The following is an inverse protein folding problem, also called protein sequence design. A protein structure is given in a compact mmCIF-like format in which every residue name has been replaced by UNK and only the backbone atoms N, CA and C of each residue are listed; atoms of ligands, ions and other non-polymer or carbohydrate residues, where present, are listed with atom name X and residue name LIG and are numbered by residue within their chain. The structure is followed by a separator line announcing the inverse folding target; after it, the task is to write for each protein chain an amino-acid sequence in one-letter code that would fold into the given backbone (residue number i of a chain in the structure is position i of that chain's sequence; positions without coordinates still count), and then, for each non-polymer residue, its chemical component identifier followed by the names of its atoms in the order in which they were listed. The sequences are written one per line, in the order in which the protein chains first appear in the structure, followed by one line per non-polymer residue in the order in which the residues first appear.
data_IF_612137681491
#
_entry.id   IF_612137681491
#
_cell.length_a   1.000
_cell.length_b   1.000
_cell.length_c   1.000
_cell.angle_alpha   90.00
_cell.angle_beta   90.00
_cell.angle_gamma   90.00
#
_symmetry.space_group_name_H-M   'P 1'
#
loop_
_entity.id
_entity.type
_entity.pdbx_description
1 polymer ?
#
# COMPACT_ATOMS: atom_id res chain seq x y z
N UNK A 1 -2.76 -15.33 1.96
CA UNK A 1 -0.92 -15.03 1.37
C UNK A 1 -0.35 -16.55 1.97
N UNK A 2 0.67 -16.93 1.41
CA UNK A 2 0.94 -18.71 2.08
C UNK A 2 1.29 -18.22 3.32
N UNK A 3 2.05 -17.11 4.17
CA UNK A 3 2.46 -16.83 5.29
C UNK A 3 1.19 -16.85 6.05
N UNK A 4 0.07 -16.42 5.39
CA UNK A 4 -1.61 -16.09 6.54
C UNK A 4 -2.56 -17.47 6.17
N UNK A 5 -2.03 -18.32 5.29
CA UNK A 5 -2.93 -19.26 5.41
C UNK A 5 -2.10 -20.34 5.88
N UNK A 6 -0.73 -20.23 5.89
CA UNK A 6 0.24 -21.20 7.34
C UNK A 6 0.17 -20.65 8.95
N UNK A 7 -0.38 -19.34 9.49
CA UNK A 7 -0.28 -18.96 10.42
C UNK A 7 -1.13 -17.93 10.94
N UNK A 8 -2.23 -17.51 9.92
CA UNK A 8 -2.89 -16.12 9.85
C UNK A 8 -2.32 -15.00 9.86
N UNK A 9 -3.24 -14.15 9.69
CA UNK A 9 -2.69 -12.38 9.31
C UNK A 9 -1.41 -11.85 10.07
N UNK A 10 -0.45 -12.16 9.09
CA UNK A 10 0.64 -11.65 10.11
C UNK A 10 1.20 -10.79 10.96
N UNK A 11 1.94 -10.80 11.75
CA UNK A 11 1.61 -9.27 12.79
C UNK A 11 2.34 -7.72 12.20
N UNK A 12 3.22 -8.33 11.53
CA UNK A 12 3.78 -7.03 10.31
C UNK A 12 2.80 -6.37 9.76
N UNK A 13 1.72 -7.27 9.17
CA UNK A 13 0.16 -6.44 8.63
C UNK A 13 -0.72 -5.90 9.40
N UNK A 14 -0.62 -6.28 10.88
CA UNK A 14 -1.24 -5.76 11.53
C UNK A 14 -0.49 -4.51 11.76
N UNK A 15 0.36 -4.20 12.33
CA UNK A 15 1.32 -3.18 12.53
C UNK A 15 1.71 -1.98 11.42
N UNK A 16 1.69 -2.65 10.40
CA UNK A 16 1.48 -1.74 9.30
C UNK A 16 0.24 -1.11 8.60
N UNK A 17 -0.99 -1.41 9.07
CA UNK A 17 -2.32 -0.85 9.06
C UNK A 17 -2.44 0.35 10.68
N UNK A 18 -2.04 -0.28 11.75
CA UNK A 18 -1.79 0.85 12.77
C UNK A 18 -1.30 1.87 12.39
N UNK A 19 0.34 1.46 11.53
CA UNK A 19 0.90 2.98 11.26
C UNK A 19 -0.25 3.85 10.13
N UNK A 20 -1.01 3.28 9.31
CA UNK A 20 -1.91 4.12 8.67
C UNK A 20 -2.64 4.34 9.11
N UNK A 21 -3.47 3.94 10.07
CA UNK A 21 -4.63 4.36 10.84
C UNK A 21 -4.48 5.49 11.72
N UNK A 22 -2.63 5.91 12.43
CA UNK A 22 -2.24 6.28 12.85
C UNK A 22 -1.77 7.71 12.42
N UNK A 23 -1.67 8.16 10.80
CA UNK A 23 -1.41 9.59 10.22
C UNK A 23 -2.47 10.00 9.05
N UNK A 24 -2.44 11.41 9.16
CA UNK A 24 -3.39 11.94 8.46
C UNK A 24 -3.41 12.21 7.06
N UNK A 25 -2.12 12.05 6.63
CA UNK A 25 -1.37 12.30 5.22
C UNK A 25 -0.64 11.22 4.99
N UNK A 26 -0.48 10.95 3.69
CA UNK A 26 0.34 10.38 2.69
C UNK A 26 1.40 10.95 2.04
N UNK A 27 2.02 10.58 1.39
CA UNK A 27 3.22 10.63 0.39
C UNK A 27 3.70 9.33 -0.13
N UNK A 28 2.94 8.40 -1.46
CA UNK A 28 3.73 7.80 -2.13
C UNK A 28 4.64 7.85 -2.69
N UNK A 29 6.14 7.21 -3.00
CA UNK A 29 6.99 7.55 -4.02
C UNK A 29 7.04 5.83 -4.41
N UNK A 30 7.13 5.75 -5.82
CA UNK A 30 7.54 4.84 -6.49
C UNK A 30 8.49 5.16 -7.78
N UNK A 31 9.67 4.07 -7.78
CA UNK A 31 9.66 3.85 -9.56
C UNK A 31 8.79 3.20 -10.24
N UNK A 32 8.63 3.65 -11.64
CA UNK A 32 7.85 2.35 -12.68
C UNK A 32 8.44 1.19 -12.99
N UNK A 33 7.27 0.22 -12.61
CA UNK A 33 8.11 -1.05 -13.16
C UNK A 33 7.18 -1.66 -14.22
N UNK A 34 7.52 -1.55 -15.68
CA UNK A 34 6.62 -1.94 -16.41
C UNK A 34 5.32 -1.56 -16.79
N UNK A 35 5.42 -0.06 -16.43
CA UNK A 35 4.10 0.71 -16.68
C UNK A 35 3.43 0.80 -15.06
N UNK A 36 3.63 -0.08 -14.32
CA UNK A 36 3.22 -0.17 -13.22
C UNK A 36 3.99 0.07 -11.58
N UNK A 37 3.60 -0.02 -10.40
CA UNK A 37 3.99 0.14 -9.27
C UNK A 37 5.06 -1.08 -9.25
N UNK A 38 6.00 -0.75 -8.03
CA UNK A 38 6.29 -1.97 -7.39
C UNK A 38 5.73 -3.00 -6.79
N UNK A 39 6.22 -4.36 -6.84
CA UNK A 39 5.85 -5.22 -6.36
C UNK A 39 5.53 -5.33 -4.99
N UNK A 40 6.23 -4.41 -4.03
CA UNK A 40 6.49 -3.92 -2.72
C UNK A 40 5.24 -3.08 -2.43
N UNK A 41 4.82 -2.27 -2.84
CA UNK A 41 3.96 -1.15 -3.15
C UNK A 41 2.36 -1.79 -3.10
N UNK A 42 2.38 -2.50 -4.31
CA UNK A 42 1.41 -3.34 -4.52
C UNK A 42 1.21 -4.02 -3.24
N UNK A 43 2.32 -4.91 -2.60
CA UNK A 43 1.78 -5.84 -1.33
C UNK A 43 1.67 -5.11 -0.12
N UNK A 44 1.97 -3.36 -0.21
CA UNK A 44 1.41 -2.71 0.96
C UNK A 44 -0.11 -2.84 0.74
N UNK A 45 -0.28 -2.13 -0.23
CA UNK A 45 -1.69 -2.03 -0.71
C UNK A 45 -2.95 -3.18 -0.44
N UNK A 46 -2.38 -4.26 -0.45
CA UNK A 46 -2.75 -5.80 -0.35
C UNK A 46 -3.22 -5.78 1.19
N UNK A 47 -2.14 -5.27 1.88
CA UNK A 47 -1.80 -5.91 3.34
C UNK A 47 -3.47 -4.78 3.58
N UNK A 48 -2.90 -3.42 3.73
CA UNK A 48 -3.79 -2.33 4.20
C UNK A 48 -5.25 -2.99 3.84
N UNK A 49 -5.49 -2.80 2.68
CA UNK A 49 -6.80 -3.08 2.07
C UNK A 49 -7.77 -4.04 2.64
N UNK A 50 -7.19 -5.10 3.48
CA UNK A 50 -7.76 -6.55 3.57
C UNK A 50 -8.90 -6.55 4.89
N UNK A 51 -9.97 -6.90 4.90
CA UNK A 51 -10.52 -6.69 6.54
C UNK A 51 -9.83 -7.06 8.14
N UNK A 52 -10.41 -6.64 8.83
CA UNK A 52 -9.64 -7.31 10.00
C UNK A 52 -10.14 -8.25 10.46
N UNK A 53 -9.65 -8.65 11.88
CA UNK A 53 -10.44 -9.52 12.76
C UNK A 53 -11.64 -9.41 12.64
N UNK A 54 -12.41 -8.58 12.83
CA UNK A 54 -13.49 -7.95 13.17
C UNK A 54 -14.39 -8.24 12.10
N UNK A 55 -14.09 -8.37 10.64
CA UNK A 55 -14.76 -8.13 9.56
C UNK A 55 -15.01 -6.64 8.83
N UNK A 56 -14.06 -5.82 9.40
CA UNK A 56 -14.10 -4.13 9.34
C UNK A 56 -13.53 -4.10 7.83
N UNK A 57 -14.00 -3.06 6.94
CA UNK A 57 -13.02 -2.83 5.96
C UNK A 57 -11.72 -2.42 6.26
N UNK A 58 -10.63 -3.07 5.91
CA UNK A 58 -9.00 -2.94 5.56
C UNK A 58 -9.30 -1.37 5.41
N UNK A 59 -10.32 -0.81 4.20
CA UNK A 59 -9.52 0.78 3.66
C UNK A 59 -10.34 1.71 4.65
N UNK A 60 -10.85 1.52 5.94
CA UNK A 60 -11.18 2.25 7.16
C UNK A 60 -9.87 2.84 7.48
N UNK A 61 -8.65 2.16 7.49
CA UNK A 61 -7.13 2.72 7.58
C UNK A 61 -6.84 3.74 7.00
N UNK A 62 -7.44 4.68 5.61
CA UNK A 62 -6.97 5.39 4.68
C UNK A 62 -7.96 6.21 4.25
N UNK A 63 -9.60 5.97 4.62
CA UNK A 63 -10.36 6.75 4.54
C UNK A 63 -10.50 8.23 4.72
N UNK A 64 -10.59 8.71 3.83
CA UNK A 64 -10.80 10.05 4.16
C UNK A 64 -9.13 10.99 4.37
N UNK A 65 -8.19 10.17 4.03
CA UNK A 65 -6.98 10.36 3.96
C UNK A 65 -6.30 10.79 3.05
N UNK A 66 -5.58 12.21 2.88
CA UNK A 66 -4.91 12.70 1.86
C UNK A 66 -3.85 12.10 1.61
N UNK A 67 -3.21 12.08 0.04
CA UNK A 67 -2.58 11.13 -0.08
C UNK A 67 -1.54 11.92 -1.40
N UNK A 68 -0.67 12.11 -1.28
CA UNK A 68 0.51 12.39 -2.75
C UNK A 68 1.30 11.61 -3.05
N UNK A 69 1.33 11.60 -4.56
CA UNK A 69 2.04 10.65 -5.50
C UNK A 69 3.24 11.40 -6.23
N UNK A 70 4.14 10.23 -5.92
CA UNK A 70 4.89 11.08 -6.74
C UNK A 70 5.81 9.82 -7.26
N UNK A 71 6.69 10.03 -8.83
CA UNK A 71 7.09 8.71 -8.83
C UNK A 71 8.47 9.71 -9.90
N UNK A 72 9.46 8.52 -10.31
CA UNK A 72 11.16 8.91 -11.15
C UNK A 72 11.59 7.73 -11.60
N UNK A 73 11.62 7.72 -12.77
CA UNK A 73 12.26 6.76 -13.48
C UNK A 73 13.20 7.42 -15.13
N UNK A 74 14.28 7.06 -15.00
CA UNK A 74 15.31 7.34 -16.01
C UNK A 74 15.06 7.89 -17.40
N UNK A 75 13.80 7.05 -17.26
CA UNK A 75 13.01 6.79 -18.92
C UNK A 75 12.24 8.34 -19.10
N UNK A 76 12.52 8.72 -20.62
CA UNK A 76 11.50 9.91 -20.99
C UNK A 76 10.61 10.26 -20.08
N UNK A 77 9.76 9.08 -19.72
CA UNK A 77 8.17 9.59 -19.16
C UNK A 77 8.22 9.54 -17.50
N UNK A 78 9.44 10.09 -16.63
CA UNK A 78 9.59 10.06 -15.78
C UNK A 78 8.81 9.05 -14.55
N UNK A 79 8.49 8.11 -14.91
CA UNK A 79 7.25 7.53 -14.18
C UNK A 79 5.96 7.59 -14.07
N UNK A 80 5.53 8.34 -15.18
CA UNK A 80 3.79 8.55 -15.33
C UNK A 80 3.20 7.70 -15.57
N UNK A 81 3.65 6.74 -15.97
CA UNK A 81 2.68 5.18 -16.20
C UNK A 81 2.79 4.31 -15.05
N UNK A 82 3.32 4.23 -14.00
CA UNK A 82 3.59 3.71 -13.32
C UNK A 82 2.92 4.00 -11.77
N UNK A 83 2.51 5.24 -11.57
CA UNK A 83 1.89 6.31 -10.53
C UNK A 83 1.40 7.55 -10.98
N UNK A 84 0.19 7.15 -11.08
CA UNK A 84 -1.29 8.02 -11.69
C UNK A 84 -2.24 8.28 -10.35
#
# INVERSE_FOLDING_TARGET
GDEEEAGGVPDNAVRLRELFAGKDAFLVGCPEYNGLITPLLKNTVDWISRPDADGKPGTLSVQGKLVALTAASPGRLGGLRGLV
#
